data_IF_681829831492
#
_entry.id   IF_681829831492
#
_cell.length_a   1.000
_cell.length_b   1.000
_cell.length_c   1.000
_cell.angle_alpha   90.00
_cell.angle_beta   90.00
_cell.angle_gamma   90.00
#
_symmetry.space_group_name_H-M   'P 1'
#
loop_
_entity.id
_entity.type
_entity.pdbx_description
1 polymer ?
#
# COMPACT_ATOMS: atom_id res chain seq x y z
N UNK A 1 17.03 -75.56 -13.92
CA UNK A 1 18.28 -75.68 -13.16
C UNK A 1 17.92 -73.78 -12.96
N UNK A 2 18.05 -73.61 -11.72
CA UNK A 2 17.58 -72.62 -11.52
C UNK A 2 18.30 -70.86 -11.59
N UNK A 3 17.65 -69.85 -12.06
CA UNK A 3 18.32 -68.35 -11.82
C UNK A 3 17.36 -67.64 -10.83
N UNK A 4 17.88 -66.90 -10.27
CA UNK A 4 17.63 -66.09 -9.20
C UNK A 4 17.73 -64.76 -10.10
N UNK A 5 16.46 -64.26 -9.87
CA UNK A 5 16.08 -62.70 -9.89
C UNK A 5 16.69 -61.61 -9.17
N UNK A 6 17.59 -61.04 -8.88
CA UNK A 6 17.96 -60.17 -7.74
C UNK A 6 16.39 -58.55 -8.14
N UNK A 7 16.20 -58.54 -7.26
CA UNK A 7 15.05 -57.45 -6.99
C UNK A 7 16.18 -55.99 -6.22
N UNK A 8 16.42 -55.08 -7.14
CA UNK A 8 16.96 -54.18 -6.93
C UNK A 8 16.19 -53.06 -6.23
N UNK A 9 16.22 -53.14 -5.17
CA UNK A 9 15.04 -51.45 -4.69
C UNK A 9 15.78 -50.50 -4.32
N UNK A 10 15.46 -49.68 -5.39
CA UNK A 10 15.96 -48.47 -5.29
C UNK A 10 15.29 -47.24 -4.64
N UNK A 11 15.79 -47.26 -3.18
CA UNK A 11 14.98 -45.83 -2.02
C UNK A 11 15.21 -44.78 -3.09
N UNK A 12 14.25 -44.03 -3.39
CA UNK A 12 14.24 -42.58 -3.99
C UNK A 12 14.87 -41.74 -2.77
N UNK A 13 15.52 -41.34 -2.43
CA UNK A 13 15.78 -40.32 -1.25
C UNK A 13 14.94 -38.75 -1.78
N UNK A 14 13.94 -38.97 -1.34
CA UNK A 14 13.15 -37.44 -1.66
C UNK A 14 14.15 -36.66 -0.81
N UNK A 15 15.09 -36.08 -1.25
CA UNK A 15 15.82 -34.54 -1.02
C UNK A 15 14.35 -32.97 -0.60
N UNK A 16 13.92 -32.92 0.60
CA UNK A 16 13.39 -32.02 0.74
C UNK A 16 14.91 -30.73 0.71
N UNK A 17 14.31 -29.80 -0.14
CA UNK A 17 15.40 -28.74 -0.03
C UNK A 17 14.58 -27.99 0.55
N UNK A 18 14.64 -27.82 2.07
CA UNK A 18 14.14 -27.07 2.64
C UNK A 18 14.71 -25.56 2.55
N UNK A 19 14.20 -24.88 1.31
CA UNK A 19 14.77 -23.47 1.48
C UNK A 19 14.59 -22.78 2.41
N UNK A 20 15.80 -23.10 3.27
CA UNK A 20 16.03 -22.19 4.76
C UNK A 20 16.22 -20.05 3.72
N UNK A 21 14.83 -19.95 4.46
CA UNK A 21 14.67 -19.01 4.37
C UNK A 21 16.05 -17.83 5.39
N UNK A 22 17.12 -17.60 4.06
CA UNK A 22 18.14 -17.09 5.18
C UNK A 22 17.07 -15.99 6.75
N UNK A 23 18.14 -15.77 7.74
CA UNK A 23 17.54 -14.66 8.25
C UNK A 23 18.27 -13.19 7.77
N UNK A 24 17.18 -12.65 7.73
CA UNK A 24 17.23 -11.23 6.87
C UNK A 24 18.00 -10.50 7.51
N UNK A 25 19.16 -10.34 6.68
CA UNK A 25 20.20 -9.03 8.03
C UNK A 25 18.87 -7.98 8.05
N UNK A 26 18.89 -7.58 8.93
CA UNK A 26 18.34 -6.17 9.11
C UNK A 26 18.95 -5.11 8.48
N UNK A 27 17.97 -4.69 7.57
CA UNK A 27 18.47 -3.76 6.88
C UNK A 27 19.38 -2.83 6.80
N UNK A 28 20.36 -2.10 6.35
CA UNK A 28 21.03 -0.85 7.06
C UNK A 28 20.45 -0.30 7.97
N UNK A 29 20.65 -0.53 9.54
CA UNK A 29 19.70 0.46 10.36
C UNK A 29 20.36 1.90 9.79
N UNK A 30 19.16 2.48 10.23
CA UNK A 30 19.25 4.55 9.51
C UNK A 30 20.40 4.58 9.78
N UNK A 31 21.63 4.94 9.12
CA UNK A 31 23.07 5.69 9.12
C UNK A 31 23.31 5.99 10.47
N UNK A 32 24.09 5.87 11.08
CA UNK A 32 24.48 6.38 12.57
C UNK A 32 24.04 7.83 12.70
N UNK A 33 23.24 8.56 13.62
CA UNK A 33 23.03 9.80 13.77
C UNK A 33 21.85 9.84 13.07
N UNK A 34 21.07 9.57 11.72
CA UNK A 34 19.67 9.76 11.06
C UNK A 34 18.52 9.69 12.22
N UNK A 35 18.04 10.98 12.38
CA UNK A 35 16.83 11.35 13.29
C UNK A 35 15.65 11.82 11.97
N UNK A 36 14.68 11.41 12.48
CA UNK A 36 13.31 11.41 11.69
C UNK A 36 12.97 12.93 11.70
N UNK A 37 13.03 13.84 10.66
CA UNK A 37 12.37 14.90 10.40
C UNK A 37 11.11 14.84 9.85
N UNK A 38 10.24 14.11 9.90
CA UNK A 38 8.72 13.70 9.44
C UNK A 38 8.45 14.37 10.62
N UNK A 39 7.11 15.29 10.41
CA UNK A 39 6.20 15.91 11.28
C UNK A 39 5.72 14.91 12.57
N UNK A 40 5.81 15.28 13.85
CA UNK A 40 5.41 14.28 14.83
C UNK A 40 3.67 13.73 14.55
N UNK A 41 3.25 14.90 14.08
CA UNK A 41 1.02 14.75 14.21
C UNK A 41 1.45 13.77 12.79
N UNK A 42 2.29 13.41 11.66
CA UNK A 42 1.77 12.81 10.83
C UNK A 42 2.48 11.52 10.84
N UNK A 43 3.28 10.92 11.76
CA UNK A 43 3.98 9.78 12.41
C UNK A 43 3.03 8.84 12.72
N UNK A 44 2.84 7.74 12.00
CA UNK A 44 1.32 6.30 11.93
C UNK A 44 2.03 5.55 13.08
N UNK A 45 2.71 6.06 14.02
CA UNK A 45 3.27 5.18 14.83
C UNK A 45 2.45 4.66 15.69
N UNK A 46 2.79 3.05 15.82
CA UNK A 46 1.80 2.35 16.55
C UNK A 46 2.13 2.89 18.47
N UNK A 47 1.16 3.14 18.78
CA UNK A 47 1.24 3.15 20.31
C UNK A 47 0.45 2.44 21.13
N UNK A 48 1.25 1.63 21.81
CA UNK A 48 0.78 0.51 23.22
C UNK A 48 0.01 1.22 24.01
N UNK A 49 -1.05 0.98 24.34
CA UNK A 49 -1.74 1.95 25.62
C UNK A 49 -1.43 0.79 26.71
N UNK A 50 -1.80 1.22 28.24
CA UNK A 50 -1.28 0.60 29.42
C UNK A 50 -1.82 -1.47 29.35
N UNK A 51 -3.30 -1.04 28.65
CA UNK A 51 -4.06 -2.42 28.45
C UNK A 51 -3.36 -3.41 27.58
N UNK A 52 -2.14 -2.87 26.95
CA UNK A 52 -1.74 -3.68 26.19
C UNK A 52 -2.39 -3.61 24.45
N UNK A 53 -3.58 -2.82 24.18
CA UNK A 53 -3.95 -2.54 23.20
C UNK A 53 -3.40 -1.40 21.85
N UNK A 54 -2.81 -2.08 21.06
CA UNK A 54 -2.18 -1.05 20.08
C UNK A 54 -2.73 -0.55 19.39
N UNK A 55 -2.74 1.15 19.16
CA UNK A 55 -3.43 1.47 18.50
C UNK A 55 -2.85 2.42 17.57
N UNK A 56 -2.94 2.14 15.97
CA UNK A 56 -1.89 3.15 15.19
C UNK A 56 -2.88 4.92 15.11
N UNK A 57 -1.76 5.67 15.14
CA UNK A 57 -2.26 7.25 15.17
C UNK A 57 -1.67 7.26 13.52
N UNK A 58 -3.26 7.67 13.18
CA UNK A 58 -3.14 8.55 11.84
C UNK A 58 -2.64 9.87 11.50
N UNK A 59 -2.44 10.47 10.09
CA UNK A 59 -2.50 11.45 9.46
C UNK A 59 -3.23 12.50 10.64
N UNK A 60 -3.21 13.81 10.20
CA UNK A 60 -4.38 14.98 10.80
C UNK A 60 -5.45 14.46 10.49
N UNK A 61 -6.84 14.60 11.09
CA UNK A 61 -8.08 14.51 10.60
C UNK A 61 -8.41 13.10 10.56
N UNK A 62 -7.43 11.85 10.58
CA UNK A 62 -7.77 10.41 10.86
C UNK A 62 -8.24 9.55 11.63
N UNK A 63 -8.88 8.81 11.80
CA UNK A 63 -9.65 8.54 13.27
C UNK A 63 -8.02 7.47 13.83
N UNK A 64 -7.76 7.08 15.26
CA UNK A 64 -6.52 6.18 15.39
C UNK A 64 -7.72 4.44 15.21
N UNK A 65 -6.91 3.84 15.17
CA UNK A 65 -7.64 2.21 15.12
C UNK A 65 -7.14 1.18 15.96
N UNK A 66 -7.77 0.57 16.70
CA UNK A 66 -7.19 -0.61 17.67
C UNK A 66 -7.23 -1.33 16.59
N UNK A 67 -5.60 -2.28 16.60
CA UNK A 67 -5.54 -2.87 15.39
C UNK A 67 -5.13 -4.50 16.41
N UNK A 68 -5.48 -4.23 17.49
CA UNK A 68 -5.75 -5.58 18.90
C UNK A 68 -4.02 -6.40 18.63
N UNK A 69 -3.81 -7.71 18.37
CA UNK A 69 -2.68 -8.71 18.82
C UNK A 69 -2.27 -9.10 17.35
N UNK A 70 -2.16 -8.18 16.47
CA UNK A 70 -1.31 -8.65 15.04
C UNK A 70 0.55 -8.86 15.33
N UNK A 71 0.24 -10.17 14.36
CA UNK A 71 1.68 -10.31 14.61
C UNK A 71 2.91 -9.80 13.10
N UNK A 72 2.32 -9.09 12.48
CA UNK A 72 3.07 -8.47 11.39
C UNK A 72 2.49 -6.95 11.43
N UNK A 73 3.02 -6.13 11.80
CA UNK A 73 2.33 -4.88 11.46
C UNK A 73 2.64 -3.80 10.90
N UNK A 74 4.26 -3.65 10.49
CA UNK A 74 4.95 -2.42 9.33
C UNK A 74 6.07 -3.39 8.41
N UNK A 75 6.56 -2.57 8.11
CA UNK A 75 7.69 -3.22 6.92
C UNK A 75 9.14 -3.07 7.99
N UNK A 76 9.34 -2.45 8.98
CA UNK A 76 10.31 -2.45 10.41
C UNK A 76 9.89 -4.06 11.15
N UNK A 77 8.65 -4.53 10.89
CA UNK A 77 8.58 -5.52 11.75
C UNK A 77 9.48 -7.55 11.30
N UNK A 78 10.32 -7.26 11.08
CA UNK A 78 11.00 -8.56 11.09
C UNK A 78 10.50 -10.05 11.29
N UNK A 79 9.20 -9.76 12.17
CA UNK A 79 8.62 -11.29 12.15
C UNK A 79 7.87 -12.12 11.28
N UNK A 80 8.14 -13.33 10.87
CA UNK A 80 7.59 -13.56 9.52
C UNK A 80 6.00 -13.87 9.58
N UNK A 81 5.47 -13.97 8.34
CA UNK A 81 4.35 -14.28 8.33
C UNK A 81 3.25 -16.10 8.83
N UNK A 82 2.50 -15.41 10.17
CA UNK A 82 1.56 -16.46 10.53
C UNK A 82 1.84 -17.05 9.39
N UNK A 83 2.17 -18.67 9.66
CA UNK A 83 1.99 -19.89 9.00
C UNK A 83 -0.55 -20.42 8.74
N UNK A 84 -0.30 -20.79 7.64
CA UNK A 84 -1.92 -21.23 8.02
C UNK A 84 -2.48 -21.79 8.70
N UNK A 85 -3.98 -21.68 9.19
CA UNK A 85 -4.61 -22.48 10.43
C UNK A 85 -5.69 -23.20 9.66
N UNK A 86 -5.76 -24.19 10.40
CA UNK A 86 -7.34 -25.17 9.88
C UNK A 86 -8.06 -24.55 11.22
N UNK A 87 -9.37 -24.17 10.91
CA UNK A 87 -10.23 -23.86 11.09
C UNK A 87 -11.16 -24.90 11.68
N UNK A 88 -11.45 -24.91 12.87
CA UNK A 88 -12.88 -25.99 13.23
C UNK A 88 -14.16 -25.00 13.58
N UNK A 89 -15.13 -25.26 12.92
CA UNK A 89 -16.50 -24.82 12.94
C UNK A 89 -16.96 -24.98 14.89
N UNK A 90 -17.65 -24.11 16.02
CA UNK A 90 -18.15 -24.88 16.84
C UNK A 90 -18.86 -26.31 16.97
N UNK A 91 -18.89 -26.95 17.86
CA UNK A 91 -19.70 -28.30 17.76
C UNK A 91 -20.96 -27.97 17.52
N UNK A 92 -22.05 -28.45 16.62
CA UNK A 92 -23.84 -28.22 16.56
C UNK A 92 -24.22 -26.73 16.75
N UNK A 93 -22.96 -25.48 15.84
CA UNK A 93 -23.22 -24.46 15.83
C UNK A 93 -24.49 -24.14 14.29
N UNK A 94 -25.07 -23.26 14.70
CA UNK A 94 -26.28 -22.86 13.54
C UNK A 94 -25.82 -21.38 13.10
N UNK A 95 -25.77 -21.07 12.12
CA UNK A 95 -25.52 -19.53 11.84
C UNK A 95 -26.97 -19.35 11.50
N UNK A 96 -26.92 -17.65 11.73
CA UNK A 96 -27.97 -16.19 11.47
C UNK A 96 -27.44 -15.91 9.77
N UNK A 97 -28.29 -15.90 9.01
CA UNK A 97 -27.73 -15.53 7.82
C UNK A 97 -28.34 -14.26 7.83
N UNK A 98 -29.05 -13.45 8.59
CA UNK A 98 -29.26 -12.17 8.89
C UNK A 98 -28.17 -11.70 9.45
N UNK A 99 -27.72 -12.10 10.42
CA UNK A 99 -26.14 -11.32 11.27
C UNK A 99 -25.06 -11.60 10.28
N UNK A 100 -25.15 -12.98 9.15
CA UNK A 100 -24.08 -12.93 8.74
C UNK A 100 -23.95 -11.99 7.25
N UNK A 101 -25.31 -11.72 7.01
CA UNK A 101 -25.29 -10.25 5.99
C UNK A 101 -24.96 -8.85 6.63
N UNK A 102 -25.50 -8.98 7.59
CA UNK A 102 -24.71 -7.63 8.37
C UNK A 102 -22.82 -7.08 8.48
N UNK A 103 -22.77 -8.51 8.92
CA UNK A 103 -21.21 -8.88 8.94
C UNK A 103 -20.84 -8.35 7.87
N UNK A 104 -21.17 -9.29 6.82
CA UNK A 104 -20.34 -9.11 5.26
C UNK A 104 -20.88 -7.79 4.98
N UNK A 105 -21.46 -7.35 5.23
CA UNK A 105 -21.34 -5.42 4.84
C UNK A 105 -20.90 -4.50 5.71
N UNK A 106 -20.06 -4.89 6.66
CA UNK A 106 -19.99 -4.31 7.71
C UNK A 106 -18.22 -3.55 7.28
N UNK A 107 -18.06 -2.34 6.92
CA UNK A 107 -16.87 -1.86 5.86
C UNK A 107 -16.13 -1.93 7.03
N UNK A 108 -15.96 -1.58 8.44
CA UNK A 108 -14.90 -1.22 9.37
C UNK A 108 -14.51 -2.41 10.08
N UNK A 109 -15.00 -3.65 10.10
CA UNK A 109 -14.68 -4.98 10.79
C UNK A 109 -14.21 -5.50 9.44
N UNK A 110 -15.26 -6.17 8.18
CA UNK A 110 -14.72 -6.93 7.07
C UNK A 110 -15.32 -6.46 5.93
N UNK A 111 -14.62 -5.86 5.26
CA UNK A 111 -15.26 -5.13 3.83
C UNK A 111 -15.43 -6.25 2.92
N UNK A 112 -16.39 -7.29 2.77
CA UNK A 112 -16.14 -7.77 1.72
C UNK A 112 -16.83 -7.61 0.52
N UNK A 113 -17.57 -6.81 0.88
CA UNK A 113 -18.29 -5.70 -0.44
C UNK A 113 -16.92 -5.01 -1.15
N UNK A 114 -15.70 -4.56 -0.40
CA UNK A 114 -14.65 -4.19 -0.74
C UNK A 114 -13.77 -4.53 -2.02
N UNK A 115 -14.17 -6.10 -1.41
CA UNK A 115 -13.80 -7.18 -3.04
C UNK A 115 -14.77 -8.25 -3.60
N UNK A 116 -15.83 -7.94 -3.18
CA UNK A 116 -16.89 -9.04 -3.48
C UNK A 116 -18.15 -8.42 -3.98
N UNK A 117 -18.99 -9.04 -5.31
CA UNK A 117 -20.27 -8.04 -5.50
C UNK A 117 -21.10 -9.21 -5.26
N UNK A 118 -22.11 -9.02 -4.47
CA UNK A 118 -23.21 -9.73 -3.76
C UNK A 118 -25.03 -8.88 -4.29
N UNK A 119 -25.93 -9.80 -4.12
CA UNK A 119 -27.65 -9.17 -4.47
C UNK A 119 -27.50 -8.25 -3.48
N UNK A 120 -28.01 -6.74 -3.95
CA UNK A 120 -28.82 -5.97 -2.90
C UNK A 120 -28.53 -4.60 -3.10
N UNK A 121 -29.31 -3.89 -2.80
CA UNK A 121 -29.11 -2.03 -3.39
C UNK A 121 -28.07 -1.19 -2.45
N UNK A 122 -28.02 -2.05 -1.37
CA UNK A 122 -26.96 -1.61 -0.14
C UNK A 122 -25.58 -1.62 -0.32
N UNK A 123 -25.73 -2.65 -1.38
CA UNK A 123 -24.37 -3.37 -1.39
C UNK A 123 -22.98 -2.02 -2.03
N UNK A 124 -23.42 -0.97 -2.67
CA UNK A 124 -22.57 0.07 -3.35
C UNK A 124 -22.05 0.56 -2.46
N UNK A 125 -20.47 0.94 -2.88
CA UNK A 125 -20.05 0.24 -4.38
C UNK A 125 -19.45 -0.75 -3.62
N UNK A 126 -19.73 -2.04 -4.75
CA UNK A 126 -18.65 -3.08 -4.47
C UNK A 126 -17.41 -3.60 -5.27
N UNK A 127 -16.46 -3.75 -5.25
CA UNK A 127 -15.19 -4.54 -5.81
C UNK A 127 -15.45 -5.95 -6.16
N UNK A 128 -14.56 -5.85 -7.52
CA UNK A 128 -14.17 -6.92 -8.05
C UNK A 128 -12.35 -7.28 -8.11
N UNK A 129 -12.17 -7.29 -7.02
CA UNK A 129 -10.78 -7.82 -6.60
C UNK A 129 -11.34 -9.47 -6.43
N UNK A 130 -12.15 -9.96 -5.48
CA UNK A 130 -12.68 -11.13 -5.57
C UNK A 130 -13.86 -11.44 -6.69
N UNK A 131 -14.48 -12.97 -6.59
CA UNK A 131 -15.22 -13.32 -7.41
C UNK A 131 -16.62 -12.55 -7.20
N UNK A 132 -17.41 -12.80 -7.94
CA UNK A 132 -19.12 -12.30 -7.61
C UNK A 132 -19.60 -13.69 -6.84
N UNK A 133 -19.87 -13.04 -6.04
CA UNK A 133 -20.71 -14.20 -4.95
C UNK A 133 -21.93 -14.17 -5.42
N UNK A 134 -22.97 -13.51 -5.90
CA UNK A 134 -24.30 -13.33 -5.82
C UNK A 134 -24.89 -14.62 -6.23
N UNK A 135 -24.21 -15.77 -6.86
CA UNK A 135 -24.98 -17.12 -6.74
C UNK A 135 -23.84 -18.08 -6.40
N UNK A 136 -23.48 -17.62 -5.04
CA UNK A 136 -23.04 -18.61 -4.32
C UNK A 136 -23.16 -19.80 -4.08
N UNK A 137 -24.87 -19.95 -3.33
CA UNK A 137 -25.42 -20.98 -2.51
C UNK A 137 -25.74 -21.97 -3.12
N UNK A 138 -25.93 -21.71 -4.92
CA UNK A 138 -26.42 -22.59 -6.06
C UNK A 138 -25.16 -23.24 -5.80
N UNK A 139 -24.03 -22.91 -5.64
CA UNK A 139 -22.25 -24.50 -5.61
C UNK A 139 -22.68 -25.23 -4.46
N UNK A 140 -23.44 -25.09 -4.08
CA UNK A 140 -23.85 -25.96 -2.69
C UNK A 140 -22.39 -26.81 -1.81
N UNK A 141 -21.65 -25.74 -1.65
CA UNK A 141 -20.21 -26.35 -0.94
C UNK A 141 -20.83 -26.90 0.48
N UNK A 142 -19.80 -27.47 0.85
CA UNK A 142 -20.02 -27.83 2.48
C UNK A 142 -19.79 -26.97 3.29
N UNK A 143 -20.34 -27.19 4.65
CA UNK A 143 -20.28 -26.04 5.21
C UNK A 143 -18.95 -25.52 5.64
N UNK A 144 -17.91 -26.48 5.77
CA UNK A 144 -16.68 -26.68 6.53
C UNK A 144 -15.66 -26.36 5.01
N UNK A 145 -15.95 -26.47 4.11
CA UNK A 145 -15.20 -25.85 3.13
C UNK A 145 -15.12 -24.10 3.20
N UNK A 146 -16.60 -23.67 3.19
CA UNK A 146 -16.68 -22.23 3.34
C UNK A 146 -16.03 -21.53 4.49
N UNK A 147 -16.39 -22.19 5.70
CA UNK A 147 -15.90 -22.13 6.89
C UNK A 147 -14.37 -21.39 6.70
N UNK A 148 -13.79 -23.00 6.23
CA UNK A 148 -12.53 -22.83 6.28
C UNK A 148 -12.07 -21.96 5.01
N UNK A 149 -12.41 -21.54 4.35
CA UNK A 149 -12.11 -20.16 3.27
C UNK A 149 -12.14 -19.22 3.88
N UNK A 150 -12.75 -18.83 4.83
CA UNK A 150 -13.29 -17.63 5.61
C UNK A 150 -12.66 -17.78 7.01
N UNK A 151 -11.73 -18.57 7.70
CA UNK A 151 -10.75 -19.03 8.89
C UNK A 151 -9.87 -18.27 8.19
N UNK A 152 -9.39 -18.68 7.36
CA UNK A 152 -7.82 -19.18 6.57
C UNK A 152 -7.74 -19.21 5.22
N UNK A 153 -7.73 -19.23 4.32
CA UNK A 153 -8.12 -19.19 2.75
C UNK A 153 -6.64 -19.90 2.24
N UNK A 154 -5.36 -19.18 2.85
CA UNK A 154 -3.94 -19.35 2.74
C UNK A 154 -3.74 -21.11 2.52
N UNK A 155 -4.72 -21.71 3.34
CA UNK A 155 -4.65 -23.39 3.50
C UNK A 155 -5.01 -24.04 2.39
N UNK A 156 -5.34 -23.48 1.08
CA UNK A 156 -6.20 -24.14 0.28
C UNK A 156 -5.58 -23.20 -1.11
N UNK A 157 -5.52 -21.96 -0.47
CA UNK A 157 -4.85 -20.92 -1.39
C UNK A 157 -3.51 -20.26 -1.12
N UNK A 158 -2.77 -20.67 -1.24
CA UNK A 158 -1.53 -19.93 -0.64
C UNK A 158 -1.16 -18.31 -1.00
N UNK A 159 -1.28 -18.45 -2.27
CA UNK A 159 -0.94 -17.10 -3.23
C UNK A 159 -2.63 -16.02 -2.85
N UNK A 160 -3.66 -16.28 -2.29
CA UNK A 160 -4.92 -15.29 -2.43
C UNK A 160 -4.48 -14.51 -1.28
N UNK A 161 -5.46 -13.10 -1.97
CA UNK A 161 -5.49 -12.05 -1.58
C UNK A 161 -6.56 -11.76 -0.58
N UNK A 162 -7.10 -12.92 -0.15
CA UNK A 162 -8.39 -13.06 0.75
C UNK A 162 -8.13 -13.01 1.77
N UNK A 163 -8.27 -12.61 2.78
CA UNK A 163 -7.45 -12.11 4.46
C UNK A 163 -8.06 -13.37 5.10
N UNK A 164 -6.95 -13.67 6.37
CA UNK A 164 -7.17 -14.96 6.87
C UNK A 164 -8.01 -14.34 8.03
N UNK A 165 -9.38 -13.98 8.01
CA UNK A 165 -10.62 -13.59 8.93
C UNK A 165 -10.69 -14.18 10.12
N UNK A 166 -10.37 -15.62 10.43
CA UNK A 166 -10.39 -16.34 11.64
C UNK A 166 -9.18 -16.24 12.11
N UNK A 167 -8.08 -16.47 11.63
CA UNK A 167 -6.96 -17.15 11.84
C UNK A 167 -6.49 -15.69 12.73
N UNK A 168 -6.53 -14.41 11.95
CA UNK A 168 -6.47 -13.18 12.38
C UNK A 168 -7.49 -12.73 13.27
N UNK A 169 -8.33 -13.49 14.04
CA UNK A 169 -9.07 -13.22 15.12
C UNK A 169 -9.78 -11.73 14.81
N UNK A 170 -9.93 -11.30 13.13
CA UNK A 170 -11.02 -10.38 12.49
C UNK A 170 -12.65 -10.57 13.44
N UNK A 171 -12.79 -11.78 12.75
CA UNK A 171 -14.21 -12.21 12.90
C UNK A 171 -13.94 -13.68 13.98
N UNK A 172 -15.28 -13.62 15.28
CA UNK A 172 -14.54 -14.68 16.22
C UNK A 172 -15.54 -16.09 15.38
N UNK A 173 -15.16 -17.05 15.71
CA UNK A 173 -15.90 -18.81 15.36
C UNK A 173 -17.44 -18.32 14.68
N UNK A 174 -18.09 -18.06 15.48
CA UNK A 174 -19.49 -18.02 15.37
C UNK A 174 -20.15 -17.09 14.60
N UNK A 175 -19.43 -15.75 14.30
CA UNK A 175 -19.12 -14.94 12.99
C UNK A 175 -19.19 -15.64 11.96
N UNK A 176 -18.37 -16.36 11.89
CA UNK A 176 -17.92 -17.30 10.81
C UNK A 176 -18.93 -18.07 9.99
N UNK A 177 -19.38 -18.59 11.40
CA UNK A 177 -20.96 -20.08 11.18
C UNK A 177 -21.83 -18.85 10.66
N UNK A 178 -22.05 -17.69 11.11
CA UNK A 178 -23.39 -16.73 10.60
C UNK A 178 -23.19 -16.53 9.29
N UNK A 179 -21.87 -15.83 8.74
CA UNK A 179 -21.16 -15.30 7.53
C UNK A 179 -21.23 -16.89 5.89
N UNK A 180 -21.26 -17.77 6.87
CA UNK A 180 -21.15 -19.02 6.20
C UNK A 180 -22.66 -19.80 5.59
N UNK A 181 -23.57 -19.33 6.70
CA UNK A 181 -24.99 -19.38 6.69
C UNK A 181 -25.49 -18.35 5.85
N UNK A 182 -24.98 -16.83 5.99
CA UNK A 182 -25.49 -16.08 4.47
C UNK A 182 -25.18 -16.32 2.88
N UNK A 183 -24.15 -16.39 3.46
CA UNK A 183 -23.29 -16.97 1.63
C UNK A 183 -24.22 -18.14 1.20
N UNK A 184 -24.13 -19.28 1.65
CA UNK A 184 -25.43 -20.17 1.14
C UNK A 184 -27.15 -19.58 0.57
N UNK A 185 -27.19 -18.73 1.24
CA UNK A 185 -28.97 -17.90 0.51
C UNK A 185 -28.36 -17.25 -0.53
N UNK A 186 -27.59 -17.11 -0.90
CA UNK A 186 -26.96 -16.54 -1.95
C UNK A 186 -27.55 -17.15 -3.48
N UNK A 187 -28.64 -16.93 -4.02
CA UNK A 187 -29.13 -17.79 -5.24
C UNK A 187 -29.36 -16.34 -5.97
N UNK A 188 -28.77 -16.57 -7.62
CA UNK A 188 -29.44 -15.72 -8.37
C UNK A 188 -28.45 -14.84 -8.76
N UNK A 189 -28.27 -13.77 -10.43
CA UNK A 189 -27.61 -13.22 -10.92
C UNK A 189 -28.13 -11.90 -10.25
N UNK A 190 -26.81 -11.00 -10.26
CA UNK A 190 -27.17 -9.21 -10.14
C UNK A 190 -28.36 -9.32 -10.54
N UNK A 191 -29.20 -8.40 -10.37
CA UNK A 191 -30.60 -7.70 -11.63
C UNK A 191 -29.71 -7.36 -12.36
N UNK A 192 -30.25 -7.19 -13.69
CA UNK A 192 -29.94 -6.95 -14.90
C UNK A 192 -29.79 -5.28 -14.68
N UNK A 193 -30.88 -4.50 -13.99
CA UNK A 193 -31.14 -3.06 -13.87
C UNK A 193 -30.14 -2.33 -13.25
N UNK A 194 -29.40 -3.29 -12.92
CA UNK A 194 -27.98 -2.90 -12.05
C UNK A 194 -27.29 -1.92 -13.08
N UNK A 195 -27.33 -0.57 -13.16
CA UNK A 195 -26.25 0.41 -13.84
C UNK A 195 -24.84 -0.33 -14.29
N UNK A 196 -24.44 -0.30 -15.67
CA UNK A 196 -23.04 -0.67 -15.87
C UNK A 196 -22.45 0.06 -15.05
N UNK A 197 -22.13 0.75 -14.47
CA UNK A 197 -21.59 1.48 -13.69
C UNK A 197 -21.43 1.07 -12.54
N UNK A 198 -22.11 0.77 -11.89
CA UNK A 198 -22.42 -0.24 -10.59
C UNK A 198 -21.87 -1.60 -10.49
N UNK A 199 -21.55 -2.30 -11.86
CA UNK A 199 -21.44 -3.45 -11.24
C UNK A 199 -19.69 -3.36 -11.80
N UNK A 200 -18.99 -3.59 -10.52
CA UNK A 200 -17.55 -3.43 -10.88
C UNK A 200 -17.03 -4.64 -11.31
N UNK A 201 -17.47 -5.55 -12.08
CA UNK A 201 -17.04 -6.39 -13.34
C UNK A 201 -16.65 -5.74 -14.68
N UNK A 202 -17.98 -5.35 -15.00
CA UNK A 202 -18.54 -4.51 -16.43
C UNK A 202 -18.18 -2.86 -16.56
N UNK A 203 -17.43 -2.00 -14.80
CA UNK A 203 -17.65 -0.88 -15.31
C UNK A 203 -16.35 -0.58 -16.09
N UNK A 204 -16.14 0.16 -16.18
CA UNK A 204 -15.04 0.76 -17.45
C UNK A 204 -14.51 1.86 -16.84
N UNK A 205 -13.11 2.21 -16.35
CA UNK A 205 -12.27 3.09 -15.50
C UNK A 205 -12.75 4.22 -16.55
N UNK A 206 -13.31 5.10 -15.83
CA UNK A 206 -13.49 6.34 -16.63
C UNK A 206 -12.33 7.57 -16.88
N UNK A 207 -12.02 7.72 -18.25
CA UNK A 207 -10.89 8.39 -18.38
C UNK A 207 -11.03 9.57 -17.74
N UNK A 208 -12.10 10.12 -17.28
CA UNK A 208 -12.08 11.23 -16.33
C UNK A 208 -12.17 11.30 -14.74
N UNK A 209 -12.10 9.55 -14.45
CA UNK A 209 -12.45 9.86 -12.90
C UNK A 209 -11.06 10.10 -12.19
N UNK A 210 -10.61 11.20 -11.81
CA UNK A 210 -9.51 11.68 -11.03
C UNK A 210 -7.92 11.36 -11.74
N UNK A 211 -8.03 11.20 -12.75
CA UNK A 211 -6.59 10.79 -13.32
C UNK A 211 -6.00 11.46 -14.49
N UNK A 212 -7.02 12.51 -14.90
CA UNK A 212 -6.70 13.34 -16.27
C UNK A 212 -6.98 15.06 -15.89
N UNK A 213 -7.60 15.28 -14.80
CA UNK A 213 -7.63 16.41 -14.83
C UNK A 213 -6.42 17.84 -15.40
N UNK A 214 -7.36 18.80 -16.24
CA UNK A 214 -7.00 19.35 -16.60
C UNK A 214 -5.65 20.27 -15.80
N UNK A 215 -4.47 20.63 -16.11
CA UNK A 215 -3.00 20.71 -14.88
C UNK A 215 -3.39 22.23 -15.21
N UNK A 216 -4.18 23.20 -15.65
CA UNK A 216 -4.27 24.31 -15.46
C UNK A 216 -5.37 24.34 -14.48
N UNK A 217 -6.14 23.52 -13.99
CA UNK A 217 -7.49 23.41 -13.39
C UNK A 217 -6.60 22.88 -12.01
N UNK A 218 -5.67 22.58 -11.41
CA UNK A 218 -5.24 21.85 -10.78
C UNK A 218 -5.07 22.67 -9.58
N UNK A 219 -5.22 22.70 -8.40
CA UNK A 219 -5.25 23.29 -7.09
C UNK A 219 -4.00 23.42 -6.78
N UNK A 220 -2.65 21.63 -6.87
CA UNK A 220 -1.88 21.96 -6.21
C UNK A 220 -0.79 22.45 -7.19
N UNK A 221 -1.02 23.25 -8.15
CA UNK A 221 0.19 24.26 -8.95
C UNK A 221 -0.36 25.45 -7.94
N UNK A 222 -0.78 26.13 -7.36
CA UNK A 222 -0.93 27.11 -6.54
C UNK A 222 -0.04 27.12 -5.54
N UNK A 223 0.24 25.61 -4.78
CA UNK A 223 1.60 25.38 -3.73
C UNK A 223 2.91 25.39 -4.73
N UNK A 224 2.91 25.46 -5.84
CA UNK A 224 4.06 26.07 -6.69
C UNK A 224 4.48 27.27 -6.56
N UNK A 225 3.12 28.02 -6.24
CA UNK A 225 3.24 29.65 -6.38
C UNK A 225 4.18 29.97 -4.82
N UNK A 226 3.28 29.37 -3.88
CA UNK A 226 3.49 29.79 -2.60
C UNK A 226 4.71 29.80 -2.07
N UNK A 227 5.30 28.34 -3.08
CA UNK A 227 6.79 27.73 -2.77
C UNK A 227 8.19 28.70 -3.53
N UNK A 228 7.56 29.40 -4.52
CA UNK A 228 8.00 30.77 -5.23
C UNK A 228 8.71 31.64 -4.14
N UNK A 229 7.68 32.39 -3.23
CA UNK A 229 8.12 32.97 -2.06
C UNK A 229 8.67 33.18 -1.18
N UNK A 230 8.85 31.22 -0.89
CA UNK A 230 9.77 30.87 0.12
C UNK A 230 11.43 30.62 -0.52
N UNK A 231 11.16 29.80 -1.69
CA UNK A 231 12.29 30.30 -2.38
C UNK A 231 13.46 31.37 -1.86
N UNK A 232 12.79 32.73 -2.02
CA UNK A 232 13.13 33.93 -1.94
C UNK A 232 13.48 34.50 -0.70
N UNK A 233 13.04 33.93 0.45
CA UNK A 233 13.10 34.32 1.89
C UNK A 233 14.30 33.50 2.70
N UNK A 234 14.69 34.89 3.41
CA UNK A 234 15.94 34.03 3.96
C UNK A 234 15.88 33.12 4.71
N UNK A 235 16.20 31.83 5.58
CA UNK A 235 16.04 31.50 6.33
C UNK A 235 16.87 31.69 7.88
N UNK A 236 16.60 31.69 8.83
CA UNK A 236 17.61 31.62 10.13
C UNK A 236 19.07 31.74 10.07
N UNK A 237 20.00 31.46 8.82
CA UNK A 237 21.30 31.51 8.58
C UNK A 237 21.31 32.51 8.23
N UNK A 238 20.33 33.37 7.87
CA UNK A 238 20.69 34.48 6.61
C UNK A 238 20.35 34.53 5.10
N UNK A 239 20.26 32.78 4.53
CA UNK A 239 20.44 32.59 3.78
C UNK A 239 18.82 32.34 3.07
N UNK A 240 18.82 32.32 1.51
CA UNK A 240 17.19 31.81 0.68
C UNK A 240 18.04 30.78 -0.18
N UNK A 241 16.97 30.22 -0.81
CA UNK A 241 17.59 29.17 -1.57
C UNK A 241 17.90 29.65 -2.73
N UNK A 242 17.42 31.00 -2.87
CA UNK A 242 18.08 31.77 -4.10
C UNK A 242 19.95 32.15 -4.60
N UNK A 243 19.53 32.27 -2.84
CA UNK A 243 21.12 32.94 -3.08
C UNK A 243 22.16 31.58 -3.24
N UNK A 244 21.85 30.48 -3.48
CA UNK A 244 23.07 29.44 -3.35
C UNK A 244 22.21 28.91 -5.20
N UNK A 245 21.33 29.18 -5.77
CA UNK A 245 20.54 28.34 -6.50
C UNK A 245 19.94 29.43 -7.53
N UNK A 246 21.15 29.70 -8.59
CA UNK A 246 20.73 31.03 -9.40
C UNK A 246 19.95 30.99 -10.27
N UNK A 247 19.38 32.21 -10.70
CA UNK A 247 18.17 32.43 -11.63
C UNK A 247 16.57 31.70 -11.02
N UNK A 248 15.66 31.71 -11.83
CA UNK A 248 14.13 31.20 -11.67
C UNK A 248 14.28 29.72 -11.25
N UNK A 249 13.41 29.41 -9.89
CA UNK A 249 12.86 27.99 -9.57
C UNK A 249 13.15 26.85 -10.77
N UNK A 250 12.26 27.49 -11.93
CA UNK A 250 12.06 26.50 -12.64
C UNK A 250 13.85 26.25 -13.59
N UNK A 251 14.31 27.79 -14.00
CA UNK A 251 15.63 27.46 -14.49
C UNK A 251 16.32 26.80 -13.51
N UNK A 252 16.49 26.54 -12.16
CA UNK A 252 17.98 26.20 -11.21
C UNK A 252 17.59 24.80 -11.10
N UNK A 253 15.77 24.27 -10.86
CA UNK A 253 15.70 22.71 -10.48
C UNK A 253 15.28 21.87 -11.83
N UNK A 254 15.73 22.74 -13.27
CA UNK A 254 15.68 21.73 -14.27
C UNK A 254 16.13 20.71 -14.22
N UNK A 255 15.69 19.39 -14.12
CA UNK A 255 16.29 17.77 -14.13
C UNK A 255 16.81 17.91 -12.58
N UNK A 256 16.16 18.61 -12.08
CA UNK A 256 16.62 17.61 -10.61
C UNK A 256 15.79 16.22 -10.05
N UNK A 257 14.76 16.88 -10.32
CA UNK A 257 13.59 15.93 -9.76
C UNK A 257 13.38 14.04 -10.57
N UNK A 258 14.14 14.23 -11.87
CA UNK A 258 14.52 13.61 -12.48
C UNK A 258 15.37 12.07 -11.89
N UNK A 259 16.44 12.51 -11.29
CA UNK A 259 17.30 11.65 -10.22
C UNK A 259 16.47 11.15 -8.92
N UNK A 260 15.55 11.53 -8.38
CA UNK A 260 14.80 10.83 -7.04
C UNK A 260 13.61 9.88 -7.05
N UNK A 261 14.06 8.74 -6.43
CA UNK A 261 14.50 9.07 -5.29
C UNK A 261 15.51 8.37 -5.63
N UNK A 262 17.22 8.71 -4.52
CA UNK A 262 18.55 8.03 -5.14
C UNK A 262 18.82 7.42 -3.72
N UNK A 263 20.31 7.00 -3.87
CA UNK A 263 21.10 6.76 -2.85
C UNK A 263 21.68 7.84 -2.46
N UNK A 264 21.76 8.49 -1.42
CA UNK A 264 22.78 9.96 -1.35
C UNK A 264 23.87 9.61 -0.20
N UNK A 265 25.11 9.02 -0.54
CA UNK A 265 26.23 8.94 -0.34
C UNK A 265 26.25 9.13 1.16
N UNK A 266 26.51 10.68 1.50
CA UNK A 266 26.43 11.51 2.56
C UNK A 266 25.62 10.92 3.89
N UNK A 267 24.32 10.75 3.40
CA UNK A 267 23.49 9.73 4.42
C UNK A 267 23.46 8.81 4.69
N UNK A 268 24.09 7.74 3.93
CA UNK A 268 24.56 6.32 3.63
C UNK A 268 22.77 5.63 3.44
N UNK A 269 22.41 6.36 2.70
CA UNK A 269 20.48 5.38 2.65
C UNK A 269 19.46 6.26 1.01
N UNK A 270 18.81 5.65 1.13
CA UNK A 270 18.10 6.09 0.40
C UNK A 270 17.51 7.43 0.59
N UNK A 271 17.19 8.23 0.07
CA UNK A 271 16.14 9.40 0.13
C UNK A 271 15.28 9.64 -1.01
N UNK A 272 14.15 10.05 -0.94
CA UNK A 272 13.26 10.75 -1.75
C UNK A 272 13.53 12.56 -1.99
N UNK A 273 13.06 13.09 -3.00
CA UNK A 273 13.30 14.81 -2.84
C UNK A 273 13.26 15.36 -1.62
N UNK A 274 11.95 14.38 -0.94
CA UNK A 274 11.10 15.33 0.02
C UNK A 274 12.12 15.36 1.33
N UNK A 275 13.13 14.06 1.49
CA UNK A 275 13.54 13.81 2.61
C UNK A 275 15.14 14.62 2.64
N UNK A 276 15.39 14.97 1.19
CA UNK A 276 16.54 15.12 0.46
C UNK A 276 16.54 16.89 0.99
N UNK A 277 15.57 17.36 1.03
CA UNK A 277 15.16 18.66 1.02
C UNK A 277 14.61 19.02 2.45
N UNK A 278 14.43 18.18 3.60
CA UNK A 278 14.50 18.58 4.38
C UNK A 278 16.05 18.60 5.24
N UNK A 279 17.00 17.71 4.49
CA UNK A 279 18.44 17.88 5.40
C UNK A 279 19.12 19.28 4.90
N UNK A 280 19.08 19.28 3.31
CA UNK A 280 19.58 20.35 2.31
C UNK A 280 18.97 22.17 3.15
N UNK A 281 17.98 22.01 3.25
CA UNK A 281 17.26 23.05 3.67
C UNK A 281 17.60 23.78 4.97
N UNK A 282 17.71 22.59 6.15
CA UNK A 282 18.17 22.86 7.42
C UNK A 282 19.88 23.18 7.36
N UNK A 283 20.51 22.14 6.57
CA UNK A 283 22.11 22.97 6.50
C UNK A 283 22.32 23.41 5.73
N UNK A 284 21.89 24.63 4.71
CA UNK A 284 22.14 25.40 4.13
C UNK A 284 21.65 26.98 4.42
N UNK A 285 20.19 27.02 4.60
CA UNK A 285 19.48 28.25 5.25
C UNK A 285 19.08 28.31 6.26
N UNK A 286 19.41 27.06 7.54
CA UNK A 286 19.06 26.78 8.65
C UNK A 286 17.48 26.84 8.51
N UNK A 287 16.29 26.85 7.55
CA UNK A 287 14.60 26.37 7.48
C UNK A 287 14.54 25.12 7.77
N UNK A 288 13.60 24.62 8.89
CA UNK A 288 13.36 23.20 8.93
C UNK A 288 12.01 23.31 7.59
N UNK A 289 12.03 22.07 7.00
CA UNK A 289 10.99 21.88 5.73
C UNK A 289 10.80 20.37 6.15
N UNK A 290 10.07 19.66 7.30
CA UNK A 290 9.96 18.59 7.67
C UNK A 290 9.53 17.84 6.66
N UNK A 291 9.48 16.37 6.59
CA UNK A 291 8.89 15.54 5.31
C UNK A 291 7.19 15.77 6.07
N UNK A 292 6.59 16.26 5.71
CA UNK A 292 5.00 16.44 5.39
C UNK A 292 4.67 17.47 5.70
N UNK A 293 5.55 18.47 5.79
CA UNK A 293 5.24 19.63 6.22
C UNK A 293 4.81 20.45 4.82
N UNK A 294 3.39 21.00 5.03
CA UNK A 294 3.20 21.89 3.44
C UNK A 294 4.13 22.87 2.82
N UNK A 295 5.16 23.41 3.50
CA UNK A 295 5.85 23.80 3.03
C UNK A 295 7.05 23.01 2.25
N UNK A 296 7.49 21.88 2.74
CA UNK A 296 7.98 21.00 2.36
C UNK A 296 7.73 20.36 0.62
N UNK A 297 6.28 19.81 1.60
CA UNK A 297 5.65 19.45 -0.62
C UNK A 297 5.90 20.76 -1.18
N UNK A 298 4.88 21.56 -0.87
CA UNK A 298 5.24 23.05 -1.87
C UNK A 298 6.53 23.31 -2.68
N UNK A 299 7.10 23.39 -2.00
CA UNK A 299 8.92 23.23 -2.52
C UNK A 299 8.90 21.68 -3.51
N UNK A 300 8.42 20.88 -3.21
CA UNK A 300 8.86 19.50 -3.47
C UNK A 300 7.94 19.75 -5.55
N UNK A 301 6.33 20.32 -4.88
CA UNK A 301 5.63 20.51 -6.38
C UNK A 301 6.76 21.31 -7.46
N UNK A 302 7.09 22.51 -6.44
CA UNK A 302 7.97 23.37 -7.75
C UNK A 302 9.03 22.94 -8.34
N UNK A 303 9.66 21.92 -7.22
CA UNK A 303 10.88 21.53 -7.98
C UNK A 303 10.35 20.18 -9.02
N UNK A 304 9.80 19.71 -9.27
CA UNK A 304 9.64 18.37 -9.75
C UNK A 304 8.81 19.42 -10.94
N UNK A 305 7.79 20.37 -10.65
CA UNK A 305 7.46 21.05 -12.15
C UNK A 305 8.34 21.21 -13.03
N UNK A 306 9.57 22.11 -12.33
CA UNK A 306 10.60 22.14 -13.32
C UNK A 306 11.34 20.88 -14.63
N UNK A 307 10.63 20.10 -14.11
CA UNK A 307 11.49 19.01 -14.46
C UNK A 307 10.13 18.36 -15.31
N UNK A 308 8.90 18.50 -15.52
CA UNK A 308 7.83 18.41 -16.72
C UNK A 308 8.32 18.39 -17.50
N UNK A 309 7.94 17.16 -18.24
CA UNK A 309 8.61 17.12 -19.54
C UNK A 309 9.70 16.14 -19.92
N UNK A 310 10.87 15.60 -19.22
CA UNK A 310 11.75 15.12 -19.09
C UNK A 310 11.44 13.78 -18.18
N UNK A 311 12.30 13.16 -18.59
CA UNK A 311 12.37 11.59 -18.34
C UNK A 311 13.22 11.03 -16.91
N UNK A 312 12.13 10.25 -16.42
CA UNK A 312 13.27 10.16 -14.68
C UNK A 312 14.01 8.99 -15.16
N UNK A 313 15.20 9.46 -14.97
CA UNK A 313 16.62 8.93 -14.81
C UNK A 313 17.20 8.30 -13.43
N UNK A 314 16.73 7.86 -12.45
CA UNK A 314 16.98 7.44 -11.20
C UNK A 314 17.92 6.42 -11.64
N UNK A 315 19.07 6.34 -10.12
CA UNK A 315 20.05 5.27 -10.53
C UNK A 315 19.39 4.16 -9.87
N UNK A 316 19.52 2.60 -11.04
CA UNK A 316 19.25 1.46 -10.75
C UNK A 316 20.42 0.34 -11.24
N UNK A 317 21.53 1.03 -11.21
CA UNK A 317 22.89 0.13 -11.89
C UNK A 317 23.92 -0.03 -11.00
N UNK A 318 23.99 0.86 -10.19
CA UNK A 318 25.21 0.89 -9.26
C UNK A 318 24.68 -0.34 -7.73
N UNK A 319 25.64 -0.79 -7.04
CA UNK A 319 25.61 -1.95 -6.20
C UNK A 319 24.95 -1.07 -5.26
N UNK A 320 24.81 0.04 -4.46
CA UNK A 320 23.46 0.30 -3.54
C UNK A 320 22.54 0.61 -3.77
N UNK A 321 21.98 1.21 -4.98
CA UNK A 321 21.18 1.29 -5.33
C UNK A 321 20.10 -0.54 -5.62
N UNK A 322 20.86 -1.11 -6.02
CA UNK A 322 20.07 -3.05 -6.64
C UNK A 322 19.74 -3.36 -5.05
N UNK A 323 20.78 -2.73 -4.52
CA UNK A 323 20.52 -3.92 -2.86
C UNK A 323 19.18 -2.99 -2.50
N UNK A 324 18.91 -1.75 -2.70
CA UNK A 324 18.06 -0.84 -1.91
C UNK A 324 16.58 -1.18 -3.20
N UNK A 325 16.74 -1.44 -3.96
CA UNK A 325 15.51 -1.89 -5.19
C UNK A 325 15.15 -3.15 -4.51
N UNK A 326 16.43 -4.28 -4.05
CA UNK A 326 15.62 -5.24 -3.92
C UNK A 326 15.01 -5.62 -2.60
N UNK A 327 15.49 -4.42 -1.44
CA UNK A 327 14.38 -4.44 -0.39
C UNK A 327 13.61 -3.90 -0.46
N UNK A 328 13.54 -2.68 -1.41
CA UNK A 328 12.00 -1.75 -1.82
C UNK A 328 11.10 -3.03 -2.42
N UNK A 329 11.38 -3.95 -3.03
CA UNK A 329 10.70 -4.83 -3.43
C UNK A 329 10.31 -6.27 -3.08
N UNK A 330 10.92 -6.36 -1.72
CA UNK A 330 11.02 -7.33 -0.44
C UNK A 330 9.56 -6.49 0.16
N UNK A 331 9.32 -5.42 0.32
CA UNK A 331 8.36 -5.11 1.09
C UNK A 331 7.19 -4.64 0.17
N UNK A 332 7.20 -4.54 -1.12
CA UNK A 332 5.79 -4.62 -2.11
C UNK A 332 5.22 -5.91 -1.71
N UNK A 333 6.20 -7.00 -1.80
CA UNK A 333 5.85 -8.22 -1.80
C UNK A 333 5.24 -8.84 -0.84
N UNK A 334 5.90 -8.09 0.44
CA UNK A 334 5.34 -8.56 2.09
C UNK A 334 4.29 -8.61 2.07
N UNK A 335 3.25 -9.55 2.85
CA UNK A 335 2.04 -8.90 3.66
C UNK A 335 2.32 -9.09 4.86
N UNK A 336 1.83 -7.97 4.95
CA UNK A 336 1.71 -6.96 6.56
C UNK A 336 -0.23 -6.50 7.28
N UNK A 337 -0.18 -6.15 8.21
CA UNK A 337 -1.23 -5.86 8.84
C UNK A 337 -1.87 -6.74 9.38
N UNK A 338 -3.57 -6.31 10.18
CA UNK A 338 -4.42 -6.98 10.44
C UNK A 338 -4.97 -8.32 9.10
N UNK A 339 -5.54 -7.59 8.05
CA UNK A 339 -5.05 -8.36 6.29
C UNK A 339 -4.58 -8.48 6.06
N UNK A 340 -3.23 -9.11 6.10
CA UNK A 340 -2.68 -10.08 5.48
C UNK A 340 -2.22 -9.67 4.24
N UNK A 341 -2.00 -8.49 3.92
CA UNK A 341 -1.75 -7.84 2.74
C UNK A 341 -0.84 -7.25 2.48
N UNK A 342 -0.35 -7.13 1.03
CA UNK A 342 0.72 -6.48 0.65
C UNK A 342 0.49 -5.64 -0.19
N UNK A 343 1.22 -4.55 -0.63
CA UNK A 343 1.22 -3.70 -1.50
C UNK A 343 0.64 -4.66 -3.52
N UNK A 344 1.50 -5.58 -3.41
CA UNK A 344 1.29 -6.59 -4.63
C UNK A 344 -0.47 -6.76 -5.11
N UNK A 345 -0.89 -7.28 -3.90
CA UNK A 345 -1.93 -7.79 -3.56
C UNK A 345 -3.00 -6.97 -4.24
N UNK A 346 -2.57 -6.00 -4.18
CA UNK A 346 -3.60 -4.37 -5.14
C UNK A 346 -3.48 -4.30 -6.06
N UNK A 347 -1.91 -3.93 -6.45
CA UNK A 347 -1.01 -3.12 -7.46
C UNK A 347 -0.29 -4.29 -9.11
N UNK A 348 -0.75 -5.54 -8.14
CA UNK A 348 -0.23 -6.54 -9.75
C UNK A 348 -1.11 -7.17 -10.89
N UNK A 349 -0.73 -7.35 -11.70
CA UNK A 349 -1.72 -7.90 -12.89
C UNK A 349 -2.72 -9.03 -12.32
N UNK A 350 -1.57 -9.70 -11.79
CA UNK A 350 -1.60 -11.16 -11.87
C UNK A 350 -3.17 -11.20 -10.36
N UNK A 351 -2.62 -10.00 -9.90
CA UNK A 351 -3.68 -10.11 -8.46
C UNK A 351 -4.96 -9.15 -8.47
N UNK A 352 -4.86 -7.95 -8.09
CA UNK A 352 -6.00 -7.02 -7.39
C UNK A 352 -6.02 -5.51 -8.85
N UNK A 353 -4.64 -5.68 -9.43
CA UNK A 353 -4.42 -4.09 -10.67
C UNK A 353 -5.60 -4.48 -11.52
N UNK A 354 -6.34 -3.44 -12.22
CA UNK A 354 -7.16 -2.78 -12.98
C UNK A 354 -8.39 -3.68 -12.62
N UNK A 355 -8.53 -4.01 -11.32
CA UNK A 355 -9.83 -4.05 -11.05
C UNK A 355 -10.28 -3.02 -9.84
N UNK A 356 -11.35 -3.55 -9.24
CA UNK A 356 -11.96 -2.11 -8.13
C UNK A 356 -11.80 -2.63 -6.82
N UNK A 357 -11.83 -2.47 -5.86
CA UNK A 357 -11.61 -1.95 -4.44
C UNK A 357 -12.99 -1.20 -3.93
N UNK A 358 -13.84 -1.90 -3.58
CA UNK A 358 -15.14 -0.90 -3.66
C UNK A 358 -15.33 0.15 -4.79
N UNK A 359 -15.33 1.41 -4.43
CA UNK A 359 -15.61 2.57 -5.54
C UNK A 359 -14.09 2.61 -6.27
N UNK A 360 -13.42 2.31 -6.20
CA UNK A 360 -11.85 2.87 -5.98
C UNK A 360 -11.01 1.93 -7.38
N UNK A 361 -10.43 2.40 -8.64
CA UNK A 361 -10.03 1.44 -9.43
C UNK A 361 -8.26 1.15 -9.00
N UNK A 362 -7.95 0.30 -9.22
CA UNK A 362 -6.82 -0.52 -8.64
C UNK A 362 -5.56 -0.33 -9.56
N UNK A 363 -4.56 1.05 -9.65
CA UNK A 363 -3.42 1.00 -10.67
C UNK A 363 -2.45 -0.37 -10.98
N UNK A 364 -2.40 -0.57 -11.76
CA UNK A 364 -1.32 -1.78 -12.34
C UNK A 364 0.45 -1.01 -11.90
N UNK A 365 1.05 -1.43 -11.20
CA UNK A 365 2.66 -1.00 -10.94
C UNK A 365 2.95 -1.21 -12.52
N UNK A 366 2.76 -1.61 -12.79
CA UNK A 366 3.93 -1.65 -14.37
C UNK A 366 3.46 -0.24 -15.21
N UNK A 367 2.38 0.20 -15.07
CA UNK A 367 1.87 1.42 -15.76
C UNK A 367 2.82 2.92 -15.58
N UNK A 368 3.15 2.37 -13.73
CA UNK A 368 4.20 3.85 -13.39
C UNK A 368 3.20 3.93 -12.42
N UNK A 369 3.39 4.65 -11.52
CA UNK A 369 2.74 5.03 -9.94
C UNK A 369 3.52 6.53 -9.36
N UNK A 370 4.28 6.75 -10.10
CA UNK A 370 5.12 7.72 -9.10
C UNK A 370 5.52 9.06 -9.44
N UNK A 371 5.79 9.14 -10.94
CA UNK A 371 5.86 10.42 -11.89
C UNK A 371 5.45 11.58 -11.62
N UNK A 372 3.72 11.39 -10.96
CA UNK A 372 2.93 12.71 -10.84
C UNK A 372 3.00 12.70 -9.54
N UNK A 373 3.51 12.32 -8.58
CA UNK A 373 3.49 12.60 -7.09
C UNK A 373 4.35 14.05 -7.01
N UNK A 374 4.15 15.12 -6.22
CA UNK A 374 2.61 14.83 -5.86
C UNK A 374 1.79 15.44 -6.63
N UNK A 375 0.21 14.88 -5.49
CA UNK A 375 -0.58 14.80 -6.12
C UNK A 375 -2.17 15.92 -5.85
N UNK A 376 -2.63 16.26 -6.11
CA UNK A 376 -3.83 16.56 -5.83
C UNK A 376 -4.63 15.30 -5.48
N UNK A 377 -5.58 15.39 -4.52
CA UNK A 377 -6.12 14.22 -3.82
C UNK A 377 -7.49 15.01 -4.01
N UNK A 378 -8.99 14.96 -4.74
CA UNK A 378 -9.95 15.56 -4.66
C UNK A 378 -10.81 14.54 -3.66
N UNK A 379 -10.60 13.76 -3.27
CA UNK A 379 -11.55 13.33 -1.46
C UNK A 379 -11.03 13.61 -0.66
N UNK A 380 -9.61 14.48 -0.59
CA UNK A 380 -9.18 15.25 0.62
C UNK A 380 -8.97 16.45 0.59
N UNK A 381 -9.09 16.86 -0.62
CA UNK A 381 -9.25 18.16 -0.82
C UNK A 381 -7.25 18.97 -0.40
N UNK A 382 -6.53 18.14 -0.33
CA UNK A 382 -5.28 18.21 0.20
C UNK A 382 -4.31 17.63 -1.46
N UNK A 383 -2.85 18.17 -1.62
CA UNK A 383 -1.67 17.58 -1.53
C UNK A 383 -1.37 16.69 -0.83
N UNK A 384 -0.95 15.42 -1.63
CA UNK A 384 -0.12 14.09 -1.15
C UNK A 384 0.97 13.71 -1.61
N UNK A 385 2.24 13.88 -1.12
CA UNK A 385 3.70 13.13 -1.44
C UNK A 385 2.96 11.61 -1.73
N UNK A 386 4.31 10.98 -2.05
CA UNK A 386 4.13 9.36 -2.09
C UNK A 386 3.86 9.02 -0.59
N UNK A 387 4.76 9.28 -0.06
CA UNK A 387 5.15 9.04 1.64
C UNK A 387 3.63 9.08 2.07
N UNK A 388 2.89 10.10 1.83
CA UNK A 388 1.57 10.54 2.55
C UNK A 388 0.51 8.94 1.86
N UNK A 389 0.92 9.15 0.62
CA UNK A 389 0.11 7.88 -0.51
C UNK A 389 0.19 6.48 0.51
N UNK A 390 1.40 6.36 0.87
CA UNK A 390 1.96 5.10 1.05
C UNK A 390 1.12 4.87 2.44
N UNK A 391 0.93 6.03 3.35
CA UNK A 391 0.80 5.53 4.73
C UNK A 391 -0.42 5.67 4.52
N UNK A 392 -1.46 6.46 3.30
CA UNK A 392 -2.55 6.22 3.90
C UNK A 392 -3.24 4.34 3.38
N UNK A 393 -2.07 4.01 2.28
CA UNK A 393 -2.61 2.60 2.32
C UNK A 393 -2.33 1.43 3.36
N UNK A 394 -1.46 2.08 4.34
CA UNK A 394 -1.54 1.05 5.44
C UNK A 394 -2.73 0.66 6.48
N UNK A 395 -3.77 2.21 6.18
CA UNK A 395 -5.15 1.87 7.48
C UNK A 395 -5.73 1.03 6.74
N UNK A 396 -6.08 0.35 4.94
CA UNK A 396 -7.02 -0.54 5.03
C UNK A 396 -6.64 -1.81 4.94
N UNK A 397 -5.06 -2.11 5.14
CA UNK A 397 -4.20 -2.93 5.25
C UNK A 397 -4.24 -3.71 6.99
N UNK A 398 -4.85 -2.27 7.73
CA UNK A 398 -4.75 -2.69 9.34
C UNK A 398 -3.31 -2.43 9.50
N UNK A 399 -2.17 -1.85 8.96
CA UNK A 399 -0.96 -1.84 9.42
C UNK A 399 -0.33 -0.54 10.49
N UNK A 400 0.44 -0.66 10.64
CA UNK A 400 1.20 0.37 11.16
C UNK A 400 1.68 1.02 10.19
N UNK A 401 1.63 2.34 10.21
CA UNK A 401 2.40 3.78 9.70
C UNK A 401 3.70 3.52 10.03
N UNK A 402 4.47 3.47 9.29
CA UNK A 402 6.16 4.33 9.62
C UNK A 402 5.77 5.97 9.41
N UNK A 403 7.17 6.46 9.54
CA UNK A 403 7.75 7.89 9.33
C UNK A 403 7.71 7.65 7.81
N UNK A 404 7.15 9.11 7.60
CA UNK A 404 7.10 9.14 6.14
C UNK A 404 8.78 8.94 5.63
N UNK A 405 9.69 9.56 5.99
CA UNK A 405 11.11 9.77 6.11
C UNK A 405 11.95 8.33 6.31
N UNK A 406 11.04 7.20 6.78
CA UNK A 406 11.80 5.77 7.11
C UNK A 406 12.54 5.30 5.98
N UNK A 407 13.28 4.47 5.76
CA UNK A 407 14.24 3.77 4.95
C UNK A 407 13.41 2.75 4.12
N UNK A 408 12.19 2.26 4.82
CA UNK A 408 11.43 1.32 4.33
C UNK A 408 10.86 2.02 3.36
N UNK A 409 9.66 3.28 3.65
CA UNK A 409 9.06 3.94 2.52
C UNK A 409 10.52 4.56 1.23
N UNK A 410 11.11 4.68 1.78
CA UNK A 410 12.05 5.47 0.82
C UNK A 410 12.79 4.14 -0.04
N UNK A 411 13.37 2.99 0.17
CA UNK A 411 13.46 1.71 -0.79
C UNK A 411 11.95 1.90 -1.53
N UNK A 412 10.89 1.49 -0.83
CA UNK A 412 10.04 1.01 -1.42
C UNK A 412 9.72 2.34 -2.30
N UNK A 413 9.39 3.67 -2.40
CA UNK A 413 9.34 4.54 -3.56
C UNK A 413 10.20 3.85 -4.69
N UNK A 414 11.60 4.00 -4.12
CA UNK A 414 13.18 3.89 -5.13
C UNK A 414 12.42 2.57 -5.77
N UNK A 415 12.19 1.22 -5.55
CA UNK A 415 11.34 0.47 -5.95
C UNK A 415 10.15 0.53 -7.44
N UNK A 416 9.23 1.34 -6.65
CA UNK A 416 7.67 1.93 -7.46
C UNK A 416 8.54 2.94 -8.63
N UNK A 417 9.72 3.44 -8.07
CA UNK A 417 9.75 4.53 -9.43
C UNK A 417 10.85 4.01 -10.45
N UNK A 418 11.30 3.13 -10.57
CA UNK A 418 11.36 1.53 -11.27
C UNK A 418 11.30 1.60 -12.35
N UNK A 419 9.69 1.33 -12.35
CA UNK A 419 8.79 1.10 -13.31
C UNK A 419 8.53 2.53 -14.07
N UNK A 420 8.66 3.82 -13.61
CA UNK A 420 8.32 4.87 -14.41
C UNK A 420 9.83 5.33 -15.30
N UNK A 421 10.86 4.81 -14.63
CA UNK A 421 11.88 5.04 -15.69
C UNK A 421 11.96 5.52 -17.31
N UNK A 422 12.63 6.36 -18.06
CA UNK A 422 12.36 6.50 -19.22
C UNK A 422 11.30 7.36 -19.35
N UNK A 423 10.03 7.32 -18.53
CA UNK A 423 8.60 8.49 -18.59
C UNK A 423 8.98 9.28 -18.44
N UNK A 424 8.30 10.40 -18.81
CA UNK A 424 8.40 11.68 -18.40
C UNK A 424 7.55 12.06 -17.25
N UNK A 425 8.05 12.89 -16.33
CA UNK A 425 7.77 13.51 -15.21
C UNK A 425 6.45 14.69 -15.78
N UNK A 426 5.31 13.94 -14.59
CA UNK A 426 3.74 14.94 -15.23
C UNK A 426 3.54 15.06 -13.46
N UNK A 427 4.19 16.12 -12.90
CA UNK A 427 3.83 16.60 -11.83
C UNK A 427 3.32 18.01 -11.71
N UNK A 428 1.95 18.51 -10.64
CA UNK A 428 1.34 17.78 -9.97
C UNK A 428 0.45 17.08 -11.07
N UNK A 429 0.32 15.40 -10.08
CA UNK A 429 -1.27 15.23 -10.76
C UNK A 429 -2.61 15.18 -10.11
N UNK A 430 -3.52 14.95 -10.77
CA UNK A 430 -4.75 14.68 -9.70
C UNK A 430 -5.28 13.14 -9.58
N UNK A 431 -5.94 13.10 -8.50
CA UNK A 431 -6.32 11.78 -8.22
C UNK A 431 -7.52 11.87 -7.18
N UNK A 432 -8.37 10.58 -7.62
CA UNK A 432 -9.51 10.81 -6.66
C UNK A 432 -9.06 10.49 -5.02
#
# INVERSE_FOLDING_TARGET
>A
MRSLARICCLALAILVVGSAVAPRDAGPAAAPGWVSRAIPEARGEIKVGPDGKRTAVRYKGWTTHDFGAFRTYAYDDARPEPAPQLGTPPTGAVGDPKQGRALFLDRQKGPCTGCHLVPGDDVWPAGSVGPDLSTFGDRRLPDALIYQQLWDPRLTYPATVMPPWGAQKIFTAAEIVDLVAYLKTLHGPVPPERDADRNPFTRQRSAGFGDNLDPTNNPAVVRAEDAAALWKAPGPKGKSCADCHAGTPQQAMRGVATRYPRVVAEHGRVMGLEDFLSVHAEATTGRALPSESDANVDVTVMIKMASNGLPLAIDTTSSAARAAIERGKTSFYRRVGERNHACADCHTADRGANKFLGGRFLANIADGLTRHFPTWRTSQNEVWDMRKRMQWCMTPLGANMLAADSVEYAELELYLTTFDVGKPINTPGIRH
#
